data_IF_564173216429
#
_entry.id   IF_564173216429
#
_cell.length_a   1.000
_cell.length_b   1.000
_cell.length_c   1.000
_cell.angle_alpha   90.00
_cell.angle_beta   90.00
_cell.angle_gamma   90.00
#
_symmetry.space_group_name_H-M   'P 1'
#
loop_
_entity.id
_entity.type
_entity.pdbx_description
1 polymer ?
#
# COMPACT_ATOMS: atom_id res chain seq x y z
N UNK A 1 -37.50 -25.64 -24.86
CA UNK A 1 -37.61 -24.70 -23.89
C UNK A 1 -36.63 -25.15 -22.12
N UNK A 2 -35.31 -24.40 -22.32
CA UNK A 2 -34.33 -24.10 -22.87
C UNK A 2 -33.16 -24.41 -22.59
N UNK A 3 -32.37 -23.91 -23.74
CA UNK A 3 -30.90 -24.37 -23.50
C UNK A 3 -29.88 -23.56 -22.31
N UNK A 4 -29.33 -23.73 -21.42
CA UNK A 4 -28.84 -23.23 -20.20
C UNK A 4 -27.34 -23.22 -21.00
N UNK A 5 -27.31 -21.97 -21.48
CA UNK A 5 -25.78 -21.34 -22.54
C UNK A 5 -24.87 -21.57 -20.76
N UNK A 6 -24.31 -22.15 -20.37
CA UNK A 6 -22.95 -21.85 -19.52
C UNK A 6 -21.95 -21.09 -20.38
N UNK A 7 -22.06 -19.94 -20.05
CA UNK A 7 -21.39 -18.92 -20.39
C UNK A 7 -20.14 -19.19 -20.49
N UNK A 8 -18.73 -19.38 -21.40
CA UNK A 8 -17.58 -19.75 -21.34
C UNK A 8 -16.93 -18.91 -20.57
N UNK A 9 -16.40 -19.01 -19.58
CA UNK A 9 -15.56 -17.84 -18.61
C UNK A 9 -14.03 -18.88 -19.19
N UNK A 10 -14.00 -17.99 -20.61
CA UNK A 10 -12.37 -18.34 -21.03
C UNK A 10 -12.22 -17.12 -21.74
N UNK A 11 -10.93 -16.38 -21.97
CA UNK A 11 -10.49 -15.71 -22.62
C UNK A 11 -10.36 -13.87 -22.48
N UNK A 12 -9.55 -13.91 -21.01
CA UNK A 12 -8.35 -13.25 -21.33
C UNK A 12 -7.08 -12.81 -20.26
N UNK A 13 -6.96 -14.27 -20.11
CA UNK A 13 -4.87 -14.43 -19.57
C UNK A 13 -4.79 -13.71 -20.70
N UNK A 14 -4.84 -12.23 -21.09
CA UNK A 14 -3.89 -11.46 -22.08
C UNK A 14 -2.98 -11.54 -21.33
N UNK A 15 -1.89 -11.66 -22.65
CA UNK A 15 -0.41 -11.84 -22.61
C UNK A 15 0.05 -10.43 -21.72
N UNK A 16 0.53 -10.60 -20.73
CA UNK A 16 1.09 -9.19 -19.52
C UNK A 16 2.05 -8.27 -19.91
N UNK A 17 2.26 -8.66 -21.49
CA UNK A 17 3.29 -7.80 -22.58
C UNK A 17 2.77 -6.19 -22.51
N UNK A 18 3.09 -5.27 -21.57
CA UNK A 18 3.01 -4.28 -21.72
C UNK A 18 3.09 -3.21 -23.56
N UNK A 19 3.97 -4.23 -24.15
CA UNK A 19 4.36 -3.23 -25.17
C UNK A 19 3.06 -3.84 -26.10
N UNK A 20 1.79 -4.99 -25.94
CA UNK A 20 0.43 -4.89 -26.38
C UNK A 20 -0.78 -4.56 -26.18
N UNK A 21 -0.51 -3.40 -24.88
CA UNK A 21 -1.71 -2.80 -24.82
C UNK A 21 -1.57 -1.22 -25.76
N UNK A 22 -2.37 -0.73 -25.55
CA UNK A 22 -3.11 0.64 -26.42
C UNK A 22 -1.94 2.01 -25.39
N UNK A 23 -1.70 2.79 -26.01
CA UNK A 23 -0.92 3.91 -25.62
C UNK A 23 -1.49 4.62 -24.31
N UNK A 24 -3.24 4.62 -24.44
CA UNK A 24 -4.27 4.98 -23.18
C UNK A 24 -3.77 3.85 -22.06
N UNK A 25 -4.09 2.61 -22.50
CA UNK A 25 -3.95 1.89 -21.25
C UNK A 25 -2.68 1.40 -20.59
N UNK A 26 -1.48 2.37 -21.38
CA UNK A 26 -0.23 2.38 -20.95
C UNK A 26 -0.32 3.41 -19.67
N UNK A 27 -1.07 4.63 -20.21
CA UNK A 27 -0.82 5.69 -19.83
C UNK A 27 -1.64 5.26 -17.69
N UNK A 28 -3.11 4.82 -18.40
CA UNK A 28 -3.85 4.67 -17.14
C UNK A 28 -2.90 3.86 -16.14
N UNK A 29 -2.40 2.70 -16.57
CA UNK A 29 -1.06 1.81 -15.77
C UNK A 29 -0.84 2.81 -14.52
N UNK A 30 0.53 3.83 -15.95
CA UNK A 30 1.56 4.34 -15.21
C UNK A 30 1.10 5.67 -14.40
N UNK A 31 -0.51 5.96 -14.23
CA UNK A 31 -1.09 6.77 -13.40
C UNK A 31 -1.57 6.49 -12.23
N UNK A 32 -1.59 5.03 -12.47
CA UNK A 32 -2.62 3.91 -11.13
C UNK A 32 -0.99 3.76 -10.39
N UNK A 33 0.15 3.41 -11.23
CA UNK A 33 1.26 3.08 -10.68
C UNK A 33 1.93 4.34 -9.60
N UNK A 34 1.58 5.38 -9.95
CA UNK A 34 2.04 7.15 -9.53
C UNK A 34 1.33 6.87 -8.19
N UNK A 35 -0.28 6.57 -8.46
CA UNK A 35 -0.57 6.68 -7.14
C UNK A 35 -0.31 5.87 -6.11
N UNK A 36 -0.09 4.72 -6.43
CA UNK A 36 -0.01 3.61 -5.52
C UNK A 36 1.54 3.43 -4.80
N UNK A 37 3.07 4.73 -5.94
CA UNK A 37 3.75 4.99 -5.08
C UNK A 37 3.78 6.02 -3.96
N UNK A 38 2.63 6.79 -4.32
CA UNK A 38 2.72 8.52 -3.23
C UNK A 38 2.16 7.79 -2.11
N UNK A 39 0.78 6.79 -2.25
CA UNK A 39 0.59 6.02 -1.13
C UNK A 39 1.45 5.32 -0.13
N UNK A 40 1.96 4.76 -0.94
CA UNK A 40 2.84 3.89 -0.20
C UNK A 40 4.13 4.85 0.16
N UNK A 41 4.56 5.67 -0.46
CA UNK A 41 5.66 6.45 0.39
C UNK A 41 5.11 7.94 1.60
N UNK A 42 3.94 7.99 1.43
CA UNK A 42 3.06 8.98 2.43
C UNK A 42 2.92 8.12 3.29
N UNK A 43 2.65 6.15 3.35
CA UNK A 43 2.33 5.91 4.69
C UNK A 43 3.55 5.54 5.53
N UNK A 44 5.08 5.33 4.28
CA UNK A 44 6.31 5.14 5.00
C UNK A 44 6.99 6.65 5.72
N UNK A 45 6.83 7.98 5.22
CA UNK A 45 6.60 8.91 5.65
C UNK A 45 6.17 8.88 7.01
N UNK A 46 4.69 8.80 7.43
CA UNK A 46 4.60 8.49 8.54
C UNK A 46 4.31 8.14 9.68
N UNK A 47 4.86 6.53 9.01
CA UNK A 47 5.81 5.52 10.30
C UNK A 47 6.71 6.07 10.45
N UNK A 48 7.80 6.99 10.13
CA UNK A 48 8.56 7.06 10.26
C UNK A 48 9.21 8.99 11.47
N UNK A 49 8.37 9.11 10.68
CA UNK A 49 7.48 10.12 11.73
C UNK A 49 6.97 9.66 13.28
N UNK A 50 6.35 8.90 13.03
CA UNK A 50 5.67 8.26 14.57
C UNK A 50 6.64 7.95 14.99
N UNK A 51 7.58 7.27 14.25
CA UNK A 51 8.51 6.16 15.21
C UNK A 51 9.55 7.49 15.81
N UNK A 52 9.96 8.40 15.23
CA UNK A 52 10.85 9.50 15.36
C UNK A 52 10.99 10.01 16.96
N UNK A 53 9.24 10.28 16.71
CA UNK A 53 8.43 10.76 18.21
C UNK A 53 8.58 9.65 19.07
N UNK A 54 8.89 8.72 19.17
CA UNK A 54 9.25 7.66 20.28
C UNK A 54 9.72 7.99 21.48
N UNK A 55 10.84 8.88 21.65
CA UNK A 55 11.85 9.11 22.89
C UNK A 55 11.00 10.18 23.39
N UNK A 56 10.27 11.29 22.42
CA UNK A 56 10.16 12.62 23.29
C UNK A 56 8.41 12.39 23.79
N UNK A 57 7.69 11.55 23.20
CA UNK A 57 6.44 11.19 24.02
C UNK A 57 6.39 10.13 24.97
N UNK A 58 7.68 9.29 24.99
CA UNK A 58 8.20 8.30 26.16
C UNK A 58 7.10 7.57 26.66
N UNK A 59 6.34 7.31 27.73
CA UNK A 59 5.21 6.23 27.73
C UNK A 59 4.04 6.62 27.22
N UNK A 60 3.79 8.00 26.96
CA UNK A 60 2.23 8.09 25.80
C UNK A 60 2.80 7.94 24.37
N UNK A 61 3.92 7.22 24.54
CA UNK A 61 3.86 7.25 22.85
C UNK A 61 2.95 6.11 22.39
N UNK A 62 2.71 5.27 22.47
CA UNK A 62 1.73 4.15 21.72
C UNK A 62 0.63 4.62 21.69
N UNK A 63 0.00 5.27 22.35
CA UNK A 63 -1.21 5.72 22.85
C UNK A 63 -1.32 6.77 21.06
N UNK A 64 -0.56 7.68 21.40
CA UNK A 64 -0.17 8.73 20.58
C UNK A 64 -0.08 8.16 18.75
N UNK A 65 0.65 7.27 18.64
CA UNK A 65 1.21 6.63 17.63
C UNK A 65 -0.13 6.01 16.82
N UNK A 66 -0.90 5.29 18.16
CA UNK A 66 -2.48 4.61 17.31
C UNK A 66 -3.32 6.07 17.10
N UNK A 67 -3.59 6.98 17.75
CA UNK A 67 -3.75 8.00 17.21
C UNK A 67 -3.61 9.20 15.99
N UNK A 68 -2.37 8.82 15.79
CA UNK A 68 -1.77 9.35 14.42
C UNK A 68 -2.34 8.79 13.30
N UNK A 69 -1.73 7.03 13.39
CA UNK A 69 -2.55 6.24 12.34
C UNK A 69 -3.84 6.25 12.43
N UNK A 70 -4.87 5.95 13.25
CA UNK A 70 -6.32 6.27 12.97
C UNK A 70 -6.75 7.54 12.14
N UNK A 71 -5.85 8.63 12.83
CA UNK A 71 -6.19 9.93 11.70
C UNK A 71 -5.87 9.66 10.20
N UNK A 72 -5.56 8.77 9.65
CA UNK A 72 -4.94 8.76 8.37
C UNK A 72 -5.39 7.04 7.67
N UNK A 73 -6.43 6.94 7.60
CA UNK A 73 -6.90 5.21 7.75
C UNK A 73 -6.67 4.76 6.33
N UNK A 74 -6.10 5.52 5.32
CA UNK A 74 -6.09 5.03 3.70
C UNK A 74 -4.74 4.77 3.75
N UNK A 75 -3.61 4.78 5.09
CA UNK A 75 -2.53 4.85 5.01
C UNK A 75 -2.18 4.29 6.06
N UNK A 76 -3.27 3.59 7.00
CA UNK A 76 -2.96 2.83 8.43
C UNK A 76 -2.59 1.60 7.80
N UNK A 77 -2.93 1.02 7.19
CA UNK A 77 -1.96 -0.64 7.35
C UNK A 77 -0.63 -0.57 6.79
N UNK A 78 -0.26 0.32 5.54
CA UNK A 78 1.34 -0.08 5.32
C UNK A 78 2.31 0.63 6.21
N UNK A 79 1.22 1.69 6.90
CA UNK A 79 1.86 2.77 8.49
C UNK A 79 2.73 2.03 9.61
N UNK A 80 1.31 1.63 9.72
CA UNK A 80 1.68 0.57 10.91
C UNK A 80 2.80 -1.37 10.77
N UNK A 81 2.32 -1.37 9.44
CA UNK A 81 3.47 -2.52 8.89
C UNK A 81 4.69 -1.88 9.21
N UNK A 82 5.33 -1.39 8.43
CA UNK A 82 6.28 -0.21 8.49
C UNK A 82 6.60 0.07 9.97
N UNK A 83 5.91 1.07 10.86
CA UNK A 83 6.32 1.31 11.72
C UNK A 83 6.86 -0.34 12.47
N UNK A 84 6.23 -1.22 12.81
CA UNK A 84 6.57 -2.74 13.08
C UNK A 84 7.87 -3.07 12.58
N UNK A 85 7.91 -3.10 11.37
CA UNK A 85 9.08 -3.18 10.88
C UNK A 85 10.37 -2.11 11.89
N UNK A 86 10.28 -1.01 11.40
CA UNK A 86 11.30 -0.23 12.69
C UNK A 86 11.42 -0.70 14.22
N UNK A 87 10.44 -0.55 14.54
CA UNK A 87 10.54 -1.26 15.97
C UNK A 87 10.75 -2.64 15.77
N UNK A 88 10.47 -3.40 15.20
CA UNK A 88 11.79 -4.90 15.17
C UNK A 88 13.08 -4.72 14.70
N UNK A 89 13.54 -3.66 13.85
CA UNK A 89 14.70 -3.65 13.57
C UNK A 89 15.76 -2.90 14.46
N UNK A 90 15.94 -3.16 15.49
CA UNK A 90 16.88 -3.42 16.44
C UNK A 90 17.78 -4.58 15.93
N UNK A 91 17.29 -5.06 15.28
CA UNK A 91 18.63 -6.50 15.05
C UNK A 91 18.26 -6.47 13.36
N UNK A 92 19.19 -5.93 12.25
CA UNK A 92 19.77 -6.32 10.84
C UNK A 92 18.94 -5.37 9.96
N UNK A 93 19.95 -3.91 9.66
CA UNK A 93 20.16 -3.72 8.31
C UNK A 93 20.61 -5.00 7.95
N UNK A 94 20.56 -5.78 6.63
CA UNK A 94 20.81 -6.48 5.73
C UNK A 94 20.55 -6.56 4.45
#
# INVERSE_FOLDING_TARGET
>A
MESVAVKNRSESTGSWNLASLTAEKRAEIEAHKAACLGRWKAAQDLAATIYAQRRDKGNGWRMWAERELAAHPELEQEARAKLNRLMKGKGGDG
#
